data_IF_264609976867
#
_entry.id   IF_264609976867
#
_cell.length_a   1.000
_cell.length_b   1.000
_cell.length_c   1.000
_cell.angle_alpha   90.00
_cell.angle_beta   90.00
_cell.angle_gamma   90.00
#
_symmetry.space_group_name_H-M   'P 1'
#
loop_
_entity.id
_entity.type
_entity.pdbx_description
1 polymer ?
#
# COMPACT_ATOMS: atom_id res chain seq x y z
N UNK A 1 -23.19 -0.16 -24.10
CA UNK A 1 -22.41 0.47 -22.93
C UNK A 1 -21.01 0.60 -22.27
N UNK A 2 -20.51 1.65 -23.26
CA UNK A 2 -19.13 2.07 -23.53
C UNK A 2 -18.27 3.11 -22.03
N UNK A 3 -19.16 3.20 -21.22
CA UNK A 3 -18.60 4.24 -20.39
C UNK A 3 -17.53 3.72 -19.22
N UNK A 4 -17.64 2.39 -18.94
CA UNK A 4 -16.72 2.60 -17.76
C UNK A 4 -15.14 2.36 -18.37
N UNK A 5 -14.94 1.40 -19.24
CA UNK A 5 -13.66 1.17 -20.10
C UNK A 5 -13.25 2.35 -20.47
N UNK A 6 -13.51 3.90 -20.62
CA UNK A 6 -12.85 5.02 -21.23
C UNK A 6 -12.42 5.69 -20.08
N UNK A 7 -13.82 5.98 -18.86
CA UNK A 7 -13.21 6.52 -17.41
C UNK A 7 -12.14 6.00 -16.79
N UNK A 8 -12.08 4.76 -16.70
CA UNK A 8 -10.62 3.66 -16.39
C UNK A 8 -9.33 4.22 -16.66
N UNK A 9 -9.46 4.09 -17.92
CA UNK A 9 -8.35 4.59 -18.92
C UNK A 9 -8.09 5.94 -18.89
N UNK A 10 -8.86 6.78 -18.73
CA UNK A 10 -8.73 8.49 -18.45
C UNK A 10 -8.08 8.74 -17.14
N UNK A 11 -8.96 8.13 -16.14
CA UNK A 11 -8.09 8.29 -14.59
C UNK A 11 -6.74 7.30 -14.66
N UNK A 12 -6.37 6.13 -15.13
CA UNK A 12 -5.02 5.92 -15.21
C UNK A 12 -4.09 6.39 -15.72
N UNK A 13 -4.69 6.89 -17.20
CA UNK A 13 -3.66 8.26 -17.38
C UNK A 13 -3.33 9.50 -16.93
N UNK A 14 -4.38 9.95 -15.57
CA UNK A 14 -3.94 11.08 -14.99
C UNK A 14 -3.48 10.66 -13.60
N UNK A 15 -3.46 9.62 -13.10
CA UNK A 15 -3.26 9.04 -11.94
C UNK A 15 -1.25 9.07 -11.91
N UNK A 16 -1.35 8.01 -12.89
CA UNK A 16 0.40 7.89 -13.21
C UNK A 16 1.33 8.76 -13.60
N UNK A 17 0.58 10.48 -14.11
CA UNK A 17 1.73 11.13 -14.71
C UNK A 17 1.88 12.12 -13.06
N UNK A 18 1.04 11.83 -12.17
CA UNK A 18 0.05 12.92 -11.31
C UNK A 18 1.51 12.42 -10.40
N UNK A 19 1.08 10.97 -9.95
CA UNK A 19 1.77 10.59 -8.99
C UNK A 19 3.51 10.05 -9.14
N UNK A 20 4.08 10.28 -10.34
CA UNK A 20 5.09 10.56 -10.27
C UNK A 20 5.87 11.59 -10.94
N UNK A 21 5.08 12.93 -10.92
CA UNK A 21 5.44 14.20 -11.14
C UNK A 21 5.59 14.50 -9.46
N UNK A 22 4.19 14.16 -8.35
CA UNK A 22 4.28 14.74 -7.35
C UNK A 22 5.50 13.78 -6.55
N UNK A 23 5.63 12.76 -6.71
CA UNK A 23 7.01 11.94 -6.51
C UNK A 23 8.77 12.35 -6.88
N UNK A 24 8.55 13.16 -7.91
CA UNK A 24 9.88 13.95 -8.33
C UNK A 24 10.24 15.19 -7.58
N UNK A 25 8.83 15.84 -7.46
CA UNK A 25 8.91 16.92 -6.77
C UNK A 25 9.22 17.20 -5.20
N UNK A 26 8.52 15.99 -4.57
CA UNK A 26 8.87 15.70 -3.59
C UNK A 26 10.43 15.22 -2.65
N UNK A 27 10.85 14.86 -3.78
CA UNK A 27 12.03 15.06 -3.44
C UNK A 27 12.78 15.80 -3.20
N UNK A 28 12.93 16.71 -3.91
CA UNK A 28 13.78 17.74 -3.60
C UNK A 28 13.30 19.21 -2.30
N UNK A 29 11.72 18.78 -2.68
CA UNK A 29 10.99 19.41 -1.31
C UNK A 29 11.83 19.33 0.09
N UNK A 30 11.19 17.88 -0.14
CA UNK A 30 11.92 17.11 1.17
C UNK A 30 13.45 17.33 1.67
N UNK A 31 14.40 18.01 0.98
CA UNK A 31 15.78 17.94 1.00
C UNK A 31 15.91 19.53 1.55
N UNK A 32 14.93 20.49 0.81
CA UNK A 32 15.20 21.97 1.29
C UNK A 32 14.64 21.95 2.83
N UNK A 33 13.27 21.41 3.14
CA UNK A 33 12.90 21.45 4.21
C UNK A 33 14.06 20.89 5.72
N UNK A 34 14.89 19.52 4.98
CA UNK A 34 15.44 19.19 5.65
C UNK A 34 16.52 20.16 6.63
N UNK A 35 17.02 21.08 5.30
CA UNK A 35 17.67 22.24 5.82
C UNK A 35 17.22 22.80 6.49
N UNK A 36 16.43 23.58 6.10
CA UNK A 36 15.59 24.98 6.04
C UNK A 36 14.57 25.02 7.39
N UNK A 37 14.09 23.35 8.32
CA UNK A 37 13.54 23.35 9.51
C UNK A 37 14.47 23.51 10.77
N UNK A 38 14.27 24.95 11.39
CA UNK A 38 14.75 24.77 12.90
C UNK A 38 14.87 23.38 14.01
N UNK A 39 16.17 22.93 14.01
CA UNK A 39 16.27 21.19 14.94
C UNK A 39 15.15 21.60 16.20
N UNK A 40 14.85 22.63 16.58
CA UNK A 40 14.18 22.59 17.64
C UNK A 40 12.44 22.98 17.80
N UNK A 41 11.55 21.81 17.20
CA UNK A 41 10.26 22.20 17.48
C UNK A 41 9.58 21.15 18.18
N UNK A 42 9.70 21.99 19.36
CA UNK A 42 8.64 21.16 20.56
C UNK A 42 7.50 21.37 20.46
N UNK A 43 6.52 20.56 19.82
CA UNK A 43 5.39 20.47 19.28
C UNK A 43 4.68 20.19 20.44
N UNK A 44 4.01 21.54 21.05
CA UNK A 44 3.09 21.21 22.41
C UNK A 44 1.81 19.95 22.21
N UNK A 45 1.63 19.17 20.81
CA UNK A 45 0.88 18.00 21.19
C UNK A 45 1.14 17.00 20.77
N UNK A 46 2.89 16.49 20.73
CA UNK A 46 3.63 15.44 20.60
C UNK A 46 2.34 14.26 20.67
N UNK A 47 2.59 14.39 22.32
CA UNK A 47 1.87 12.64 23.28
C UNK A 47 0.37 12.44 22.31
N UNK A 48 -0.68 13.42 21.75
CA UNK A 48 -1.72 13.45 21.21
C UNK A 48 -1.31 13.04 19.84
N UNK A 49 -0.46 13.41 19.00
CA UNK A 49 0.23 12.99 17.92
C UNK A 49 -0.03 11.26 17.61
N UNK A 50 1.09 10.68 18.68
CA UNK A 50 1.12 9.45 19.04
C UNK A 50 0.23 8.71 19.08
N UNK A 51 -0.34 9.07 20.37
CA UNK A 51 -1.76 8.00 20.49
C UNK A 51 -2.68 8.27 19.78
N UNK A 52 -2.65 9.06 18.83
CA UNK A 52 -3.84 8.94 17.68
C UNK A 52 -3.30 8.14 16.36
N UNK A 53 -1.82 7.85 16.29
CA UNK A 53 -1.40 6.91 15.20
C UNK A 53 -1.77 5.49 15.90
N UNK A 54 -1.54 5.06 17.14
CA UNK A 54 -1.45 4.08 17.92
C UNK A 54 -2.56 3.52 17.59
N UNK A 55 -3.50 4.46 18.24
CA UNK A 55 -5.26 4.08 17.69
C UNK A 55 -5.14 3.41 16.38
N UNK A 56 -5.19 4.25 15.94
CA UNK A 56 -5.22 3.55 14.02
C UNK A 56 -4.58 2.41 13.96
N UNK A 57 -3.54 2.07 14.34
CA UNK A 57 -2.69 1.31 14.33
C UNK A 57 -3.08 -0.08 14.72
N UNK A 58 -3.88 -0.14 15.79
CA UNK A 58 -4.33 -1.28 16.68
C UNK A 58 -5.83 -1.52 15.94
N UNK A 59 -6.13 -0.74 15.64
CA UNK A 59 -7.55 -0.90 14.69
C UNK A 59 -6.95 -1.44 13.40
N UNK A 60 -5.98 -1.07 12.90
CA UNK A 60 -5.86 -1.93 11.71
C UNK A 60 -5.21 -3.30 12.02
N UNK A 61 -4.19 -3.44 13.04
CA UNK A 61 -3.87 -5.18 13.23
C UNK A 61 -5.23 -5.67 14.00
N UNK A 62 -6.46 -5.50 14.51
CA UNK A 62 -7.29 -5.77 14.80
C UNK A 62 -8.45 -6.20 13.86
N UNK A 63 -8.31 -5.27 12.97
CA UNK A 63 -8.84 -5.60 11.18
C UNK A 63 -8.53 -6.60 10.80
N UNK A 64 -6.97 -6.77 10.24
CA UNK A 64 -6.74 -8.17 9.75
C UNK A 64 -6.44 -9.19 10.61
N UNK A 65 -6.84 -8.48 12.00
CA UNK A 65 -7.02 -10.26 12.76
C UNK A 65 -8.66 -11.14 12.45
N UNK A 66 -9.46 -10.49 12.33
CA UNK A 66 -11.09 -10.38 12.61
C UNK A 66 -11.27 -10.93 11.12
N UNK A 67 -10.56 -10.15 10.08
CA UNK A 67 -10.71 -10.43 8.63
C UNK A 67 -10.12 -11.93 8.51
N UNK A 68 -8.38 -12.16 8.64
CA UNK A 68 -8.22 -13.20 8.93
C UNK A 68 -8.61 -14.50 9.41
N UNK A 69 -9.09 -14.22 10.65
CA UNK A 69 -10.12 -15.65 11.60
C UNK A 69 -11.74 -15.48 10.48
N UNK A 70 -11.81 -14.85 9.64
CA UNK A 70 -13.09 -14.74 8.94
C UNK A 70 -13.20 -15.56 7.29
N UNK A 71 -11.21 -15.33 7.24
CA UNK A 71 -11.20 -15.82 6.23
C UNK A 71 -11.29 -15.10 4.98
N UNK A 72 -11.41 -13.96 5.01
CA UNK A 72 -11.64 -12.92 3.95
C UNK A 72 -10.63 -12.25 3.34
N UNK A 73 -10.83 -12.01 1.96
CA UNK A 73 -10.07 -11.09 0.77
C UNK A 73 -9.90 -10.00 1.63
N UNK A 74 -10.44 -9.40 2.13
CA UNK A 74 -10.32 -8.12 2.90
C UNK A 74 -9.09 -7.99 3.60
N UNK A 75 -8.83 -9.07 4.10
CA UNK A 75 -7.29 -9.36 5.15
C UNK A 75 -6.44 -8.77 4.23
N UNK A 76 -6.42 -8.99 2.72
CA UNK A 76 -5.33 -8.13 2.10
C UNK A 76 -5.23 -6.80 2.39
N UNK A 77 -5.92 -6.29 2.44
CA UNK A 77 -6.52 -4.78 2.42
C UNK A 77 -5.71 -4.21 3.97
N UNK A 78 -6.23 -4.85 4.67
CA UNK A 78 -6.13 -4.70 5.96
C UNK A 78 -4.78 -4.83 6.56
N UNK A 79 -4.19 -6.37 6.04
CA UNK A 79 -2.72 -6.82 6.25
C UNK A 79 -1.56 -5.60 5.78
N UNK A 80 -2.16 -5.03 4.24
CA UNK A 80 -1.14 -3.82 3.59
C UNK A 80 -0.74 -2.53 4.72
N UNK A 81 -2.36 -2.26 5.07
CA UNK A 81 -2.37 -1.14 5.55
C UNK A 81 -1.77 -1.39 7.23
N UNK A 82 -2.16 -2.41 8.08
CA UNK A 82 -1.31 -2.06 9.67
C UNK A 82 0.70 -3.02 9.16
N UNK A 83 0.91 -3.34 8.40
CA UNK A 83 2.10 -3.82 7.91
C UNK A 83 3.02 -2.30 7.08
N UNK A 84 2.45 -1.38 6.66
CA UNK A 84 2.97 -0.27 6.04
C UNK A 84 2.88 0.25 7.75
N UNK A 85 1.60 0.42 8.50
CA UNK A 85 1.98 1.55 9.33
C UNK A 85 2.98 1.49 10.69
N UNK A 86 3.37 0.14 10.76
CA UNK A 86 4.45 -0.71 11.52
C UNK A 86 6.11 -0.12 11.13
N UNK A 87 5.85 -0.25 9.65
CA UNK A 87 7.04 0.53 9.45
C UNK A 87 7.67 2.08 9.80
N UNK A 88 6.14 2.59 8.71
CA UNK A 88 6.01 3.85 9.35
C UNK A 88 6.42 3.95 10.93
N UNK A 89 6.57 3.37 11.59
CA UNK A 89 6.01 3.48 13.25
C UNK A 89 7.78 3.18 14.04
N UNK A 90 8.51 1.62 13.40
CA UNK A 90 9.38 1.83 13.45
C UNK A 90 10.68 3.13 12.98
N UNK A 91 10.11 3.46 11.79
CA UNK A 91 11.00 4.52 11.30
C UNK A 91 11.09 5.85 12.00
N UNK A 92 9.51 6.29 12.56
CA UNK A 92 9.77 7.22 13.57
C UNK A 92 10.49 6.82 14.73
N UNK A 93 10.04 6.41 15.54
CA UNK A 93 11.06 5.63 16.53
C UNK A 93 12.08 5.19 16.36
N UNK A 94 12.64 5.07 15.35
CA UNK A 94 14.55 5.15 15.34
C UNK A 94 14.63 6.76 15.05
N UNK A 95 13.89 7.97 14.37
CA UNK A 95 14.19 9.17 14.19
C UNK A 95 14.06 9.83 15.70
N UNK A 96 12.96 9.57 16.42
CA UNK A 96 13.48 9.81 17.85
C UNK A 96 13.99 9.38 19.09
N UNK A 97 14.52 8.59 18.55
CA UNK A 97 15.63 7.80 20.30
C UNK A 97 16.65 8.69 20.15
N UNK A 98 16.67 8.93 21.14
CA UNK A 98 17.54 10.30 22.19
C UNK A 98 18.75 9.40 22.79
N UNK A 99 20.00 9.47 22.92
CA UNK A 99 21.31 9.25 22.72
C UNK A 99 21.83 8.99 23.93
N UNK A 100 20.31 8.55 24.71
CA UNK A 100 20.82 8.14 26.83
C UNK A 100 20.00 7.11 26.80
N UNK A 101 18.56 6.29 26.11
CA UNK A 101 17.96 5.24 26.53
C UNK A 101 17.90 4.51 25.36
N UNK A 102 18.64 4.28 24.45
CA UNK A 102 19.02 3.78 23.25
C UNK A 102 18.61 2.20 22.98
N UNK A 103 18.65 1.55 24.33
CA UNK A 103 19.02 -0.15 24.26
C UNK A 103 17.83 -0.88 24.64
N UNK A 104 16.87 -0.23 25.32
CA UNK A 104 15.91 -1.22 25.80
C UNK A 104 14.49 -0.60 24.88
N UNK A 105 14.20 0.22 24.60
CA UNK A 105 12.72 0.90 23.90
C UNK A 105 13.30 0.25 22.32
N UNK A 106 14.31 0.97 21.96
CA UNK A 106 14.18 0.62 20.30
C UNK A 106 14.86 -0.76 19.85
N UNK A 107 15.24 -1.34 20.73
CA UNK A 107 15.55 -2.74 20.63
C UNK A 107 14.00 -4.39 20.10
N UNK A 108 12.99 -3.54 20.85
CA UNK A 108 11.90 -4.21 21.30
C UNK A 108 11.30 -3.60 20.14
N UNK A 109 11.15 -2.09 19.81
CA UNK A 109 10.31 -1.62 18.58
C UNK A 109 10.67 -2.21 17.44
N UNK A 110 12.36 -2.57 16.77
CA UNK A 110 12.95 -2.91 16.22
C UNK A 110 12.72 -4.35 15.84
N UNK A 111 12.33 -5.30 16.84
CA UNK A 111 12.52 -6.99 17.28
C UNK A 111 10.99 -7.18 17.61
N UNK A 112 9.75 -5.93 17.34
CA UNK A 112 8.13 -6.43 17.10
C UNK A 112 7.95 -6.36 15.29
N UNK A 113 8.39 -4.56 15.59
CA UNK A 113 7.60 -4.24 14.15
C UNK A 113 8.39 -4.61 13.04
N UNK A 114 9.56 -4.39 13.21
CA UNK A 114 10.22 -4.70 11.95
C UNK A 114 9.96 -5.88 11.18
N UNK A 115 9.90 -7.16 11.99
CA UNK A 115 9.27 -8.53 11.75
C UNK A 115 8.12 -8.62 11.22
N UNK A 116 7.31 -7.83 12.14
CA UNK A 116 5.40 -7.78 11.36
C UNK A 116 5.35 -7.30 10.68
N UNK A 117 6.13 -5.72 10.26
CA UNK A 117 5.69 -4.89 9.16
C UNK A 117 5.53 -5.75 7.97
N UNK A 118 6.92 -6.26 7.35
CA UNK A 118 7.13 -6.77 6.43
C UNK A 118 6.45 -8.23 6.12
N UNK A 119 6.01 -8.50 7.30
CA UNK A 119 5.07 -10.21 7.21
C UNK A 119 3.72 -9.64 6.75
N UNK A 120 3.30 -9.10 7.54
CA UNK A 120 1.84 -8.49 7.09
C UNK A 120 2.07 -8.05 5.47
N UNK A 121 2.91 -7.55 5.22
CA UNK A 121 2.96 -6.96 3.59
C UNK A 121 3.57 -8.52 2.93
N UNK A 122 3.90 -9.21 3.31
CA UNK A 122 4.10 -10.35 2.34
C UNK A 122 3.05 -11.30 2.58
N UNK A 123 2.43 -11.49 3.46
CA UNK A 123 1.13 -12.50 3.90
C UNK A 123 0.04 -11.82 2.51
N UNK A 124 -0.08 -10.48 2.81
CA UNK A 124 -0.79 -9.51 1.86
C UNK A 124 -0.37 -9.60 0.18
N UNK A 125 0.54 -9.77 0.10
CA UNK A 125 1.37 -9.91 -1.27
C UNK A 125 1.03 -11.67 -1.65
N UNK A 126 1.66 -12.54 -0.81
CA UNK A 126 1.36 -13.94 -0.79
C UNK A 126 -0.33 -14.26 -1.33
N UNK A 127 -1.38 -14.04 -0.27
CA UNK A 127 -2.71 -14.49 -0.84
C UNK A 127 -3.21 -13.74 -1.90
N UNK A 128 -2.44 -12.56 -2.43
CA UNK A 128 -2.71 -11.64 -3.81
C UNK A 128 -2.69 -12.65 -5.19
N UNK A 129 -1.28 -12.92 -4.49
CA UNK A 129 -0.51 -13.74 -6.09
C UNK A 129 -0.86 -15.38 -5.88
N UNK A 130 -1.44 -15.82 -4.68
CA UNK A 130 -2.64 -17.30 -4.50
C UNK A 130 -3.68 -16.98 -5.54
N UNK A 131 -4.51 -16.25 -5.24
CA UNK A 131 -5.64 -15.77 -5.82
C UNK A 131 -5.52 -15.54 -6.98
N UNK A 132 -4.23 -14.55 -7.65
CA UNK A 132 -4.22 -14.36 -9.06
C UNK A 132 -4.10 -15.71 -9.86
N UNK A 133 -3.10 -16.53 -9.21
CA UNK A 133 -2.44 -17.85 -9.79
C UNK A 133 -4.32 -19.03 -9.69
N UNK A 134 -5.04 -19.04 -9.06
CA UNK A 134 -6.24 -19.58 -8.75
C UNK A 134 -6.95 -18.91 -10.11
N UNK A 135 -7.03 -17.65 -10.07
CA UNK A 135 -8.04 -17.26 -11.55
C UNK A 135 -6.91 -17.60 -12.74
N UNK A 136 -6.01 -17.61 -12.82
CA UNK A 136 -5.05 -17.73 -14.25
C UNK A 136 -5.98 -19.15 -14.31
N UNK A 137 -5.60 -20.07 -13.52
CA UNK A 137 -5.89 -21.76 -13.88
C UNK A 137 -6.79 -21.63 -14.17
N UNK A 138 -8.22 -21.23 -13.67
CA UNK A 138 -9.18 -21.49 -14.00
C UNK A 138 -9.77 -20.44 -15.46
N UNK A 139 -9.22 -20.02 -15.54
CA UNK A 139 -9.27 -19.08 -17.12
C UNK A 139 -8.66 -19.98 -17.97
N UNK A 140 -7.75 -20.83 -17.95
CA UNK A 140 -7.18 -21.53 -18.69
C UNK A 140 -5.52 -21.20 -19.48
N UNK A 141 -5.50 -19.42 -18.68
CA UNK A 141 -4.10 -19.44 -18.98
C UNK A 141 -2.47 -19.73 -18.25
N UNK A 142 -2.20 -20.80 -18.70
CA UNK A 142 -0.91 -21.52 -17.82
C UNK A 142 0.10 -20.96 -18.20
N UNK A 143 0.42 -19.67 -18.81
CA UNK A 143 1.98 -19.37 -19.19
C UNK A 143 2.18 -17.94 -19.34
N UNK A 144 1.04 -17.30 -18.33
CA UNK A 144 1.04 -15.97 -18.45
C UNK A 144 1.99 -15.35 -17.08
N UNK A 145 3.52 -15.00 -17.35
CA UNK A 145 4.67 -14.19 -16.36
C UNK A 145 3.53 -13.46 -15.17
N UNK A 146 3.37 -13.68 -13.54
CA UNK A 146 2.21 -13.05 -12.98
C UNK A 146 2.82 -11.40 -12.56
N UNK A 147 3.67 -10.26 -13.48
CA UNK A 147 3.74 -9.05 -13.58
C UNK A 147 3.30 -9.01 -15.12
N UNK A 148 3.07 -9.92 -16.05
CA UNK A 148 2.30 -9.73 -17.31
C UNK A 148 1.15 -10.15 -17.47
N UNK A 149 0.37 -10.07 -16.11
CA UNK A 149 -1.20 -10.46 -16.42
C UNK A 149 -1.72 -9.09 -16.79
N UNK A 150 -2.32 -8.80 -17.71
CA UNK A 150 -2.91 -7.74 -17.98
C UNK A 150 -4.39 -7.78 -16.97
N UNK A 151 -4.79 -6.92 -16.55
CA UNK A 151 -5.98 -6.23 -15.67
C UNK A 151 -7.21 -6.12 -16.45
N UNK A 152 -6.83 -6.87 -17.70
CA UNK A 152 -7.95 -6.18 -18.89
C UNK A 152 -8.19 -7.98 -19.09
N UNK A 153 -10.08 -7.77 -19.26
CA UNK A 153 -10.45 -8.91 -19.20
C UNK A 153 -10.50 -9.34 -20.97
N UNK A 154 -10.33 -10.78 -20.89
CA UNK A 154 -10.73 -11.60 -22.39
C UNK A 154 -12.34 -10.93 -22.61
N UNK A 155 -13.58 -10.61 -22.36
CA UNK A 155 -14.48 -9.88 -23.17
C UNK A 155 -14.32 -8.88 -23.69
N UNK A 156 -13.10 -8.00 -23.74
CA UNK A 156 -13.28 -7.03 -25.02
C UNK A 156 -12.86 -7.60 -25.76
N UNK A 157 -12.33 -8.46 -26.29
CA UNK A 157 -11.97 -9.48 -27.39
C UNK A 157 -12.93 -9.81 -28.23
N UNK A 158 -14.07 -10.34 -27.75
CA UNK A 158 -15.15 -10.94 -28.25
C UNK A 158 -16.70 -9.65 -28.75
N UNK A 159 -16.20 -8.46 -28.89
CA UNK A 159 -17.31 -7.74 -29.14
C UNK A 159 -16.96 -7.28 -30.79
N UNK A 160 -18.04 -8.01 -31.71
CA UNK A 160 -18.82 -8.48 -32.68
C UNK A 160 -18.01 -6.78 -33.40
N UNK A 161 -17.37 -6.93 -34.37
CA UNK A 161 -16.81 -5.85 -35.52
C UNK A 161 -18.30 -5.37 -35.71
N UNK A 162 -17.92 -3.55 -35.48
CA UNK A 162 -19.33 -2.96 -35.58
C UNK A 162 -19.49 -3.06 -37.08
N UNK A 163 -20.82 -3.34 -37.36
CA UNK A 163 -21.18 -3.18 -39.01
C UNK A 163 -20.73 -2.00 -39.50
N UNK A 164 -20.04 -1.62 -40.70
CA UNK A 164 -19.98 -0.67 -41.42
C UNK A 164 -21.52 0.52 -41.86
N UNK A 165 -21.29 1.37 -41.84
CA UNK A 165 -22.42 2.21 -41.74
C UNK A 165 -22.55 1.95 -43.48
N UNK A 166 -23.73 1.29 -43.67
CA UNK A 166 -23.45 1.43 -45.28
C UNK A 166 -24.09 2.61 -45.39
N UNK A 167 -23.54 2.79 -46.72
CA UNK A 167 -23.87 4.34 -47.53
C UNK A 167 -25.48 4.36 -48.18
#
# INVERSE_FOLDING_TARGET
MTVTDSAVRRRRRLILPLATIGSVLLVPWTVYLAFALPHHYVARRWAWTWTGFDIVLTLALAATALLAWKRRLMTVVAAAVAGTMLLVDAWFDAMTATSGDQDESLLTALLLEVPMGPLLLATAAQITLRVARALATAQGAQHARWWQVPMQRPYDATAPARPDPTP
#
